data_IF_442919161942
#
_entry.id   IF_442919161942
#
_cell.length_a   1.000
_cell.length_b   1.000
_cell.length_c   1.000
_cell.angle_alpha   90.00
_cell.angle_beta   90.00
_cell.angle_gamma   90.00
#
_symmetry.space_group_name_H-M   'P 1'
#
loop_
_entity.id
_entity.type
_entity.pdbx_description
1 polymer ?
#
# COMPACT_ATOMS: atom_id res chain seq x y z
N UNK A 1 -8.55 6.41 3.41
CA UNK A 1 -6.90 6.98 4.17
C UNK A 1 -6.99 8.24 4.23
N UNK A 2 -7.40 8.85 2.82
CA UNK A 2 -6.41 10.40 2.96
C UNK A 2 -8.03 10.98 2.56
N UNK A 3 -8.59 12.27 2.78
CA UNK A 3 -9.73 12.90 2.41
C UNK A 3 -9.62 14.00 1.24
N UNK A 4 -8.72 13.88 -0.14
CA UNK A 4 -7.88 14.50 -0.50
C UNK A 4 -7.24 13.46 -1.71
N UNK A 5 -7.70 13.16 -2.87
CA UNK A 5 -7.18 12.23 -3.91
C UNK A 5 -5.88 12.70 -4.06
N UNK A 6 -5.46 14.18 -4.25
CA UNK A 6 -4.16 14.10 -3.97
C UNK A 6 -3.78 14.91 -2.67
N UNK A 7 -2.99 14.40 -1.96
CA UNK A 7 -2.81 14.87 -0.45
C UNK A 7 -1.72 15.56 -0.17
N UNK A 8 -1.94 16.82 0.11
CA UNK A 8 -0.71 17.62 0.38
C UNK A 8 0.75 16.84 0.60
N UNK A 9 1.88 17.31 0.14
CA UNK A 9 3.22 16.14 0.62
C UNK A 9 3.47 16.38 1.89
N UNK A 10 2.66 17.57 2.94
CA UNK A 10 2.81 17.09 4.21
C UNK A 10 2.23 15.85 4.60
N UNK A 11 0.53 15.45 4.12
CA UNK A 11 0.04 14.34 4.84
C UNK A 11 0.69 13.54 4.06
N UNK A 12 0.95 12.98 3.13
CA UNK A 12 1.81 12.15 2.48
C UNK A 12 2.95 11.84 3.57
N UNK A 13 4.07 12.82 3.40
CA UNK A 13 5.30 12.58 4.51
C UNK A 13 4.59 11.97 5.68
N UNK A 14 3.68 13.19 6.59
CA UNK A 14 3.43 12.44 7.55
C UNK A 14 2.87 10.91 8.14
N UNK A 15 2.34 10.58 6.64
CA UNK A 15 1.79 9.50 6.91
C UNK A 15 2.90 8.42 7.27
N UNK A 16 4.00 8.53 6.17
CA UNK A 16 4.71 7.96 6.07
C UNK A 16 5.32 7.60 7.24
N UNK A 17 5.88 9.20 7.86
CA UNK A 17 6.98 8.54 8.79
C UNK A 17 5.99 7.84 10.02
N UNK A 18 4.70 8.22 10.32
CA UNK A 18 4.36 7.15 10.91
C UNK A 18 4.15 5.67 11.18
N UNK A 19 3.54 5.37 9.81
CA UNK A 19 4.13 3.89 8.98
C UNK A 19 5.11 3.31 9.64
N UNK A 20 6.27 3.99 8.96
CA UNK A 20 7.72 3.65 9.60
C UNK A 20 7.87 3.63 10.85
N UNK A 21 7.20 4.29 11.89
CA UNK A 21 7.76 4.22 13.85
C UNK A 21 6.95 3.57 14.18
N UNK A 22 5.71 3.09 13.56
CA UNK A 22 4.89 2.05 14.37
C UNK A 22 4.89 0.41 14.14
N UNK A 23 5.13 0.86 12.12
CA UNK A 23 4.77 -0.43 11.26
C UNK A 23 6.22 -1.52 11.51
N UNK A 24 7.43 -0.88 11.63
CA UNK A 24 8.66 -1.28 11.40
C UNK A 24 9.03 -1.64 12.58
N UNK A 25 10.11 -3.09 12.64
CA UNK A 25 10.79 -3.83 13.70
C UNK A 25 11.15 -4.76 13.83
N UNK A 26 11.50 -5.58 14.92
CA UNK A 26 12.49 -6.61 14.92
C UNK A 26 11.59 -7.66 15.67
N UNK A 27 9.97 -7.17 15.57
CA UNK A 27 9.16 -8.55 16.18
C UNK A 27 8.69 -9.32 14.82
N UNK A 28 8.55 -10.70 15.02
CA UNK A 28 7.85 -11.42 13.69
C UNK A 28 6.53 -11.31 13.30
N UNK A 29 6.32 -11.68 12.05
CA UNK A 29 4.83 -11.47 11.66
C UNK A 29 4.69 -12.44 11.70
N UNK A 30 3.15 -13.27 12.43
CA UNK A 30 3.01 -14.42 13.02
C UNK A 30 1.60 -14.82 12.06
N UNK A 31 1.80 -14.42 10.64
CA UNK A 31 0.53 -14.78 9.73
C UNK A 31 1.09 -15.01 8.32
N UNK A 32 0.55 -16.28 7.63
CA UNK A 32 1.22 -16.36 6.57
C UNK A 32 0.35 -15.88 5.26
N UNK A 33 0.97 -15.64 3.91
CA UNK A 33 0.36 -14.87 3.12
C UNK A 33 0.13 -16.31 1.89
N UNK A 34 -1.00 -16.98 1.76
CA UNK A 34 -1.65 -17.86 1.32
C UNK A 34 -2.14 -17.73 -0.09
N UNK A 35 -2.24 -16.85 -0.36
CA UNK A 35 -3.13 -16.19 -2.03
C UNK A 35 -1.59 -15.87 -3.52
N UNK A 36 -2.21 -15.97 -3.99
CA UNK A 36 -1.69 -15.16 -4.90
C UNK A 36 -1.00 -13.60 -5.17
N UNK A 37 0.02 -13.36 -4.62
CA UNK A 37 0.86 -12.09 -4.91
C UNK A 37 0.81 -11.19 -5.80
N UNK A 38 0.84 -11.84 -7.07
CA UNK A 38 0.78 -11.06 -8.80
C UNK A 38 -0.60 -11.04 -8.93
N UNK A 39 -1.69 -11.75 -8.33
CA UNK A 39 -3.01 -10.86 -8.41
C UNK A 39 -2.92 -9.41 -7.58
N UNK A 40 -2.66 -10.08 -6.48
CA UNK A 40 -3.29 -8.67 -5.00
C UNK A 40 -2.67 -7.32 -5.45
N UNK A 41 -1.38 -7.41 -5.82
CA UNK A 41 -0.38 -6.28 -5.72
C UNK A 41 -0.15 -6.11 -7.55
N UNK A 42 -0.80 -6.52 -8.34
CA UNK A 42 -0.06 -6.36 -9.89
C UNK A 42 0.32 -4.92 -10.21
N UNK A 43 0.25 -3.78 -9.62
CA UNK A 43 0.49 -2.40 -9.54
C UNK A 43 1.93 -2.71 -9.26
N UNK A 44 2.28 -3.46 -8.52
CA UNK A 44 3.90 -3.26 -7.85
C UNK A 44 4.98 -4.05 -9.10
N UNK A 45 5.70 -3.63 -8.89
CA UNK A 45 6.94 -4.10 -10.10
C UNK A 45 7.78 -5.40 -9.42
N UNK A 46 7.40 -5.64 -7.80
CA UNK A 46 7.66 -7.17 -7.42
C UNK A 46 6.71 -7.38 -6.21
N UNK A 47 6.15 -7.91 -7.13
CA UNK A 47 4.53 -8.09 -5.79
C UNK A 47 4.47 -9.33 -5.15
N UNK A 48 4.90 -8.78 -3.99
CA UNK A 48 4.88 -9.55 -3.01
C UNK A 48 4.26 -9.14 -1.81
N UNK A 49 3.70 -9.48 -0.26
CA UNK A 49 3.56 -8.95 0.89
C UNK A 49 4.66 -8.23 1.51
N UNK A 50 4.11 -7.23 2.08
CA UNK A 50 5.42 -6.29 2.53
C UNK A 50 6.39 -7.28 3.24
N UNK A 51 5.79 -7.61 4.20
CA UNK A 51 6.53 -8.66 5.09
C UNK A 51 7.28 -9.74 4.66
N UNK A 52 6.97 -9.95 3.48
CA UNK A 52 7.81 -10.94 3.07
C UNK A 52 9.29 -10.34 2.01
N UNK A 53 9.06 -9.00 2.12
CA UNK A 53 9.83 -8.63 1.32
C UNK A 53 11.72 -8.59 2.32
N UNK A 54 12.48 -9.19 1.88
CA UNK A 54 13.90 -9.42 2.46
C UNK A 54 14.65 -8.19 2.27
N UNK A 55 14.42 -6.84 1.95
CA UNK A 55 14.83 -5.63 2.52
C UNK A 55 14.02 -5.02 3.73
N UNK A 56 13.05 -5.18 3.55
CA UNK A 56 11.88 -4.74 5.10
C UNK A 56 11.96 -5.38 5.74
N UNK A 57 12.05 -4.98 7.09
CA UNK A 57 11.61 -5.32 8.47
C UNK A 57 10.06 -4.71 9.03
N UNK A 58 9.39 -5.60 8.50
CA UNK A 58 8.19 -5.23 8.99
C UNK A 58 7.57 -6.24 9.92
N UNK A 59 7.25 -5.58 11.02
CA UNK A 59 6.46 -5.83 12.20
C UNK A 59 5.09 -5.35 12.46
N UNK A 60 4.67 -4.54 11.87
CA UNK A 60 2.82 -4.97 11.45
C UNK A 60 2.54 -4.60 10.19
N UNK A 61 2.09 -5.58 9.48
CA UNK A 61 1.91 -5.43 8.05
C UNK A 61 0.22 -4.32 8.02
N UNK A 62 0.35 -3.60 7.56
CA UNK A 62 -0.89 -2.49 7.03
C UNK A 62 -1.40 -3.25 5.44
N UNK A 63 -2.70 -3.59 5.95
CA UNK A 63 -3.37 -3.58 4.55
C UNK A 63 -4.57 -2.76 4.63
N UNK A 64 -4.94 -2.23 3.12
CA UNK A 64 -6.29 -1.58 2.88
C UNK A 64 -6.16 -1.37 1.63
N UNK A 65 -7.35 -1.28 1.24
CA UNK A 65 -8.22 -0.43 0.31
C UNK A 65 -8.47 1.15 -0.08
N UNK A 66 -8.32 1.16 -1.25
CA UNK A 66 -8.85 2.66 -1.60
C UNK A 66 -10.51 3.24 -1.61
N UNK A 67 -10.66 4.16 -0.78
CA UNK A 67 -12.51 4.57 -0.64
C UNK A 67 -12.57 5.79 -2.10
N UNK A 68 -13.38 6.09 -2.48
CA UNK A 68 -13.73 7.51 -3.31
C UNK A 68 -13.29 8.36 -2.89
N UNK A 69 -12.43 8.98 -2.10
CA UNK A 69 -11.43 10.06 -1.93
C UNK A 69 -9.87 9.52 -2.00
N UNK A 70 -9.74 8.49 -2.40
CA UNK A 70 -8.13 8.15 -2.35
C UNK A 70 -8.17 6.47 -3.41
N UNK A 71 -9.42 7.04 -4.20
CA UNK A 71 -9.57 6.83 -5.76
C UNK A 71 -7.94 6.89 -6.44
N UNK A 72 -7.79 6.13 -8.06
CA UNK A 72 -6.82 6.07 -8.90
C UNK A 72 -7.29 7.29 -9.52
N UNK A 73 -6.77 8.08 -9.90
CA UNK A 73 -6.88 9.87 -10.84
C UNK A 73 -5.84 9.81 -11.87
N UNK A 74 -5.90 10.27 -12.59
CA UNK A 74 -5.38 11.04 -13.77
C UNK A 74 -5.10 9.86 -14.65
N UNK A 75 -4.44 10.12 -16.13
CA UNK A 75 -3.93 9.38 -17.16
C UNK A 75 -3.51 7.95 -16.60
N UNK A 76 -2.62 7.92 -15.58
CA UNK A 76 -1.98 6.58 -15.35
C UNK A 76 -2.70 6.26 -14.25
N UNK A 77 -3.91 6.33 -13.38
CA UNK A 77 -4.79 6.17 -12.55
C UNK A 77 -3.75 5.38 -11.48
N UNK A 78 -3.31 6.50 -11.03
CA UNK A 78 -2.51 6.59 -9.60
C UNK A 78 -2.92 7.14 -8.04
N UNK A 79 -3.03 6.32 -6.83
CA UNK A 79 -3.74 6.97 -5.69
C UNK A 79 -2.17 7.39 -5.23
N UNK A 80 -3.00 7.76 -3.96
CA UNK A 80 -1.77 7.98 -2.88
C UNK A 80 -1.24 6.63 -2.33
N UNK A 81 -2.26 5.55 -2.29
CA UNK A 81 -2.24 3.85 -2.18
C UNK A 81 -1.30 3.12 -2.72
N UNK A 82 -1.14 3.63 -3.96
CA UNK A 82 0.16 3.16 -4.60
C UNK A 82 1.25 3.70 -4.42
N UNK A 83 1.15 4.78 -3.96
CA UNK A 83 2.51 5.84 -3.11
C UNK A 83 3.33 4.96 -2.38
N UNK A 84 2.03 4.60 -1.16
CA UNK A 84 2.27 4.33 -0.04
C UNK A 84 2.97 2.73 -0.06
N UNK A 85 1.94 2.08 -1.22
CA UNK A 85 2.83 0.56 -1.48
C UNK A 85 3.93 0.29 -1.98
N UNK A 86 4.18 1.25 -2.68
CA UNK A 86 6.33 1.42 -4.02
C UNK A 86 6.69 1.63 -2.33
N UNK A 87 6.39 1.96 -1.49
CA UNK A 87 7.29 2.47 -0.30
C UNK A 87 7.41 0.87 0.64
N UNK A 88 6.70 0.08 0.42
CA UNK A 88 6.80 -1.14 1.20
C UNK A 88 6.30 -0.97 2.44
N UNK A 89 5.36 0.15 2.77
CA UNK A 89 4.89 0.70 4.31
C UNK A 89 3.33 0.28 4.15
N UNK A 90 2.50 -0.41 3.21
CA UNK A 90 1.30 -0.62 2.73
C UNK A 90 0.98 -1.45 1.97
N UNK A 91 0.15 -2.53 2.44
CA UNK A 91 -0.39 -3.48 0.74
C UNK A 91 -1.57 -3.12 0.61
N UNK A 92 -1.27 -2.50 -0.55
CA UNK A 92 -2.47 -1.86 -1.52
C UNK A 92 -3.25 -2.75 -1.94
N UNK A 93 -4.50 -3.64 -1.77
CA UNK A 93 -5.13 -4.91 -2.48
C UNK A 93 -6.58 -4.28 -2.75
N UNK A 94 -7.35 -5.26 -3.85
CA UNK A 94 -8.40 -5.25 -3.62
C UNK A 94 -9.06 -3.66 -4.55
N UNK A 95 -7.87 -3.37 -5.65
CA UNK A 95 -7.92 -2.69 -6.75
C UNK A 95 -9.32 -2.47 -7.45
N UNK A 96 -10.37 -1.67 -7.60
CA UNK A 96 -11.27 -1.98 -8.65
C UNK A 96 -11.52 -0.76 -9.77
N UNK A 97 -11.05 -1.57 -11.24
CA UNK A 97 -10.56 -1.08 -11.90
C UNK A 97 -11.67 -1.01 -12.63
N UNK A 98 -12.94 -0.36 -13.09
CA UNK A 98 -13.94 -0.37 -13.92
C UNK A 98 -13.14 -0.25 -15.56
N UNK A 99 -13.48 -1.01 -16.12
CA UNK A 99 -12.37 -1.27 -17.84
C UNK A 99 -13.92 -2.01 -18.65
N UNK A 100 -14.93 -1.81 -17.84
CA UNK A 100 -16.37 -2.12 -18.89
C UNK A 100 -17.43 -1.12 -18.40
N UNK A 101 -17.39 -0.05 -19.55
CA UNK A 101 -18.67 0.21 -20.00
C UNK A 101 -18.31 0.90 -21.65
#
# INVERSE_FOLDING_TARGET
>A
LFHHAQPSPYCIYRCTELLKKYCLGDRPVEIEFLSDPTHNFSTLQNPTVNYEDPNLNISIPVFSIHGNHDDPTGQRQISAMDLLATTGLLNYFGRWSNHEM
#
